data_IF_961593603114
#
_entry.id   IF_961593603114
#
_cell.length_a   1.000
_cell.length_b   1.000
_cell.length_c   1.000
_cell.angle_alpha   90.00
_cell.angle_beta   90.00
_cell.angle_gamma   90.00
#
_symmetry.space_group_name_H-M   'P 1'
#
loop_
_entity.id
_entity.type
_entity.pdbx_description
1 polymer ?
#
# COMPACT_ATOMS: atom_id res chain seq x y z
N UNK A 1 9.69 -27.64 4.12
CA UNK A 1 8.74 -25.59 3.82
C UNK A 1 7.03 -25.93 3.90
N UNK A 2 6.88 -25.00 4.97
CA UNK A 2 5.62 -25.07 5.09
C UNK A 2 4.87 -24.50 3.65
N UNK A 3 3.59 -24.68 3.38
CA UNK A 3 2.95 -24.55 2.39
C UNK A 3 1.62 -23.79 2.98
N UNK A 4 1.65 -22.53 2.08
CA UNK A 4 -0.11 -22.03 2.32
C UNK A 4 -0.88 -23.17 2.10
N UNK A 5 -1.56 -23.74 2.68
CA UNK A 5 -3.26 -24.53 2.64
C UNK A 5 -4.36 -24.06 2.29
N UNK A 6 -5.25 -24.54 1.59
CA UNK A 6 -6.30 -24.26 1.51
C UNK A 6 -7.63 -25.06 2.25
N UNK A 7 -8.50 -24.79 2.77
CA UNK A 7 -8.76 -25.65 4.06
C UNK A 7 -10.77 -25.16 3.83
N UNK A 8 -11.42 -26.49 3.95
CA UNK A 8 -12.79 -26.03 4.13
C UNK A 8 -12.88 -26.49 5.69
N UNK A 9 -14.38 -25.98 5.84
CA UNK A 9 -14.64 -26.06 7.43
C UNK A 9 -14.14 -27.21 8.66
N UNK A 10 -14.09 -28.29 8.03
CA UNK A 10 -13.77 -29.44 8.73
C UNK A 10 -12.14 -29.57 8.65
N UNK A 11 -11.71 -29.46 7.77
CA UNK A 11 -9.73 -29.50 7.55
C UNK A 11 -9.42 -28.12 8.57
N UNK A 12 -10.40 -27.18 8.55
CA UNK A 12 -10.13 -26.30 9.31
C UNK A 12 -10.06 -26.64 11.35
N UNK A 13 -11.02 -27.37 11.33
CA UNK A 13 -11.52 -27.44 12.58
C UNK A 13 -10.41 -28.91 13.46
N UNK A 14 -9.94 -29.58 12.10
CA UNK A 14 -8.85 -30.68 12.23
C UNK A 14 -7.28 -29.84 12.69
N UNK A 15 -7.52 -29.03 12.02
CA UNK A 15 -5.73 -28.25 11.88
C UNK A 15 -5.94 -27.52 13.19
N UNK A 16 -7.15 -26.30 13.67
CA UNK A 16 -7.31 -25.99 15.17
C UNK A 16 -7.10 -27.10 16.01
N UNK A 17 -7.44 -28.20 15.77
CA UNK A 17 -7.52 -28.92 17.21
C UNK A 17 -5.80 -29.27 17.41
N UNK A 18 -4.97 -29.40 16.46
CA UNK A 18 -3.87 -29.99 16.52
C UNK A 18 -3.01 -29.57 17.23
N UNK A 19 -3.16 -28.13 17.53
CA UNK A 19 -1.96 -27.68 18.80
C UNK A 19 -1.38 -26.47 18.29
N UNK A 20 -1.42 -26.61 16.84
CA UNK A 20 -0.10 -25.74 16.05
C UNK A 20 -0.38 -24.32 16.10
N UNK A 21 0.25 -23.21 15.94
CA UNK A 21 0.41 -21.56 16.19
C UNK A 21 -0.13 -21.86 14.51
N UNK A 22 -1.46 -21.35 13.99
CA UNK A 22 -2.61 -21.42 12.64
C UNK A 22 -2.46 -19.96 12.35
N UNK A 23 -1.74 -19.37 11.22
CA UNK A 23 -2.63 -18.15 10.54
C UNK A 23 -3.61 -18.44 9.85
N UNK A 24 -4.81 -18.28 10.27
CA UNK A 24 -6.08 -18.41 8.84
C UNK A 24 -6.16 -17.01 8.31
N UNK A 25 -5.82 -17.20 6.47
CA UNK A 25 -6.38 -15.91 5.88
C UNK A 25 -7.86 -16.33 5.15
N UNK A 26 -8.53 -15.16 5.52
CA UNK A 26 -10.34 -15.49 5.41
C UNK A 26 -10.53 -14.49 4.11
N UNK A 27 -10.54 -14.78 2.78
CA UNK A 27 -9.99 -14.19 1.69
C UNK A 27 -11.68 -14.61 0.62
N UNK A 28 -11.39 -13.72 -0.63
CA UNK A 28 -12.31 -13.92 -1.67
C UNK A 28 -11.64 -13.81 -2.90
N UNK A 29 -12.12 -14.89 -4.24
CA UNK A 29 -11.24 -14.35 -5.70
C UNK A 29 -11.81 -12.79 -5.93
N UNK A 30 -12.89 -12.21 -5.72
CA UNK A 30 -13.01 -10.59 -6.25
C UNK A 30 -12.55 -10.06 -5.15
N UNK A 31 -11.89 -10.09 -4.14
CA UNK A 31 -11.25 -9.24 -3.03
C UNK A 31 -9.61 -9.18 -3.43
N UNK A 32 -9.52 -7.86 -4.42
CA UNK A 32 -8.32 -7.41 -4.96
C UNK A 32 -7.50 -7.22 -3.52
N UNK A 33 -7.60 -6.81 -2.36
CA UNK A 33 -6.72 -6.31 -1.55
C UNK A 33 -6.41 -8.01 -1.10
N UNK A 34 -7.34 -9.24 -0.97
CA UNK A 34 -6.57 -10.30 -0.51
C UNK A 34 -5.75 -10.99 -1.47
N UNK A 35 -5.94 -10.70 -3.49
CA UNK A 35 -4.68 -11.02 -4.27
C UNK A 35 -3.48 -10.38 -3.63
N UNK A 36 -3.38 -8.95 -2.91
CA UNK A 36 -2.27 -8.33 -2.54
C UNK A 36 -1.82 -9.37 -1.53
N UNK A 37 -2.55 -9.76 -0.70
CA UNK A 37 -2.07 -10.41 0.66
C UNK A 37 -1.41 -11.59 0.64
N UNK A 38 -1.95 -12.35 -0.03
CA UNK A 38 -1.50 -14.10 -0.28
C UNK A 38 -0.19 -14.19 -1.10
N UNK A 39 0.25 -13.84 -2.01
CA UNK A 39 1.93 -14.01 -1.93
C UNK A 39 2.91 -13.68 -1.01
N UNK A 40 2.49 -12.59 0.26
CA UNK A 40 3.07 -12.06 1.03
C UNK A 40 3.16 -13.76 2.16
N UNK A 41 2.19 -13.99 2.02
CA UNK A 41 1.58 -14.87 3.22
C UNK A 41 2.12 -16.26 2.81
N UNK A 42 2.39 -16.69 1.33
CA UNK A 42 3.03 -17.75 0.71
C UNK A 42 4.82 -17.80 1.06
N UNK A 43 5.05 -16.30 0.85
CA UNK A 43 6.49 -16.07 1.44
C UNK A 43 6.67 -16.31 3.13
N UNK A 44 5.50 -15.56 3.83
CA UNK A 44 5.96 -15.97 5.01
C UNK A 44 5.85 -17.43 5.22
N UNK A 45 4.93 -18.08 4.80
CA UNK A 45 4.79 -19.71 4.89
C UNK A 45 6.17 -20.55 4.25
N UNK A 46 6.70 -20.48 3.48
CA UNK A 46 8.00 -20.30 2.96
C UNK A 46 9.28 -20.21 4.04
N UNK A 47 9.40 -19.04 4.79
CA UNK A 47 9.91 -18.51 5.21
C UNK A 47 10.01 -19.50 6.91
N UNK A 48 8.94 -19.39 7.31
CA UNK A 48 8.56 -19.90 8.51
C UNK A 48 9.08 -21.50 9.02
N UNK A 49 9.51 -21.74 10.68
CA UNK A 49 9.83 -22.72 10.74
C UNK A 49 8.34 -23.48 10.91
N UNK A 50 8.60 -25.04 10.90
CA UNK A 50 7.49 -25.98 11.61
C UNK A 50 6.60 -25.90 12.09
N UNK A 51 6.96 -24.91 12.74
CA UNK A 51 5.54 -24.41 14.01
C UNK A 51 4.79 -23.33 13.60
N UNK A 52 4.67 -23.09 12.42
CA UNK A 52 3.76 -22.05 12.26
C UNK A 52 3.12 -22.68 10.43
N UNK A 53 1.44 -22.78 11.11
CA UNK A 53 0.82 -22.95 9.62
C UNK A 53 0.14 -22.03 9.34
N UNK A 54 0.18 -21.59 8.09
CA UNK A 54 -0.62 -20.56 7.12
C UNK A 54 -1.38 -21.32 6.65
N UNK A 55 -3.09 -21.31 6.80
CA UNK A 55 -4.38 -21.73 6.30
C UNK A 55 -4.88 -20.63 5.59
N UNK A 56 -5.48 -21.09 4.24
CA UNK A 56 -6.80 -19.94 3.80
C UNK A 56 -7.82 -20.84 3.41
N UNK A 57 -9.04 -19.88 3.70
CA UNK A 57 -10.28 -20.41 3.47
C UNK A 57 -10.99 -19.25 2.70
N UNK A 58 -11.47 -19.66 1.63
CA UNK A 58 -12.76 -18.95 0.62
C UNK A 58 -13.89 -18.43 1.59
N UNK A 59 -14.35 -17.74 2.22
CA UNK A 59 -15.09 -17.13 2.46
C UNK A 59 -16.54 -17.08 1.80
N UNK A 60 -16.84 -16.92 0.64
CA UNK A 60 -17.69 -17.50 -0.18
C UNK A 60 -18.50 -18.58 0.15
N UNK A 61 -17.17 -19.43 -0.06
CA UNK A 61 -18.09 -21.18 -0.31
C UNK A 61 -18.46 -21.56 1.39
N UNK A 62 -17.49 -20.72 2.38
CA UNK A 62 -18.01 -21.26 3.41
C UNK A 62 -18.21 -19.80 4.54
N UNK A 63 -19.68 -19.43 4.29
CA UNK A 63 -19.87 -17.97 5.00
C UNK A 63 -19.96 -17.90 6.40
N UNK A 64 -20.51 -19.62 6.62
CA UNK A 64 -20.70 -19.89 8.25
C UNK A 64 -18.97 -19.70 9.02
N UNK A 65 -18.29 -19.87 8.71
CA UNK A 65 -16.79 -19.27 9.44
C UNK A 65 -16.48 -18.10 9.66
N UNK A 66 -17.12 -16.95 8.41
CA UNK A 66 -17.02 -15.48 8.84
C UNK A 66 -18.29 -15.06 10.12
N UNK A 67 -19.39 -15.71 10.38
CA UNK A 67 -20.51 -15.71 11.60
C UNK A 67 -19.85 -16.24 12.46
N UNK A 68 -19.19 -17.59 12.39
CA UNK A 68 -18.15 -18.17 13.57
C UNK A 68 -17.03 -17.47 14.49
N UNK A 69 -16.19 -16.47 13.13
CA UNK A 69 -15.54 -15.61 14.07
C UNK A 69 -16.06 -14.17 13.64
N UNK A 70 -16.86 -13.68 13.87
CA UNK A 70 -17.27 -12.44 13.93
C UNK A 70 -16.60 -11.69 12.49
N UNK A 71 -16.48 -12.21 11.77
CA UNK A 71 -15.44 -11.39 10.68
C UNK A 71 -16.62 -10.34 9.53
N UNK A 72 -16.08 -9.36 9.77
CA UNK A 72 -17.19 -7.84 9.39
C UNK A 72 -16.56 -7.37 8.06
N UNK A 73 -15.54 -8.20 7.04
CA UNK A 73 -14.56 -7.69 5.81
C UNK A 73 -13.60 -8.47 5.73
N UNK A 74 -13.12 -8.75 4.50
CA UNK A 74 -11.95 -9.43 3.94
C UNK A 74 -10.68 -8.06 3.54
N UNK A 75 -9.22 -8.75 3.69
CA UNK A 75 -9.15 -9.95 4.11
C UNK A 75 -8.82 -9.82 5.44
N UNK A 76 -9.17 -10.54 6.44
CA UNK A 76 -8.87 -11.10 7.47
C UNK A 76 -8.04 -11.72 8.12
N UNK A 77 -7.05 -11.55 8.65
CA UNK A 77 -5.97 -12.66 9.66
C UNK A 77 -6.35 -13.02 11.09
N UNK A 78 -6.75 -14.66 11.47
CA UNK A 78 -6.72 -14.97 12.73
C UNK A 78 -5.61 -15.40 12.95
N UNK A 79 -5.30 -15.32 13.97
CA UNK A 79 -3.69 -16.35 14.85
C UNK A 79 -4.29 -16.94 15.58
N UNK A 80 -4.47 -18.49 15.76
CA UNK A 80 -4.85 -19.52 16.59
C UNK A 80 -3.31 -19.95 16.94
N UNK A 81 -3.33 -20.23 18.31
CA UNK A 81 -2.50 -21.29 19.30
C UNK A 81 -3.46 -22.23 20.00
N UNK A 82 -3.22 -23.50 20.16
CA UNK A 82 -4.02 -24.67 20.76
C UNK A 82 -5.07 -24.06 20.31
N UNK A 83 -5.92 -24.19 19.25
CA UNK A 83 -7.42 -24.03 19.14
C UNK A 83 -8.19 -22.72 19.44
N UNK A 84 -7.51 -21.69 20.16
CA UNK A 84 -8.07 -20.78 20.50
C UNK A 84 -7.38 -19.57 19.78
N UNK A 85 -8.60 -18.70 19.80
CA UNK A 85 -7.78 -17.21 18.90
C UNK A 85 -7.09 -16.55 19.49
N UNK A 86 -6.03 -16.15 19.07
CA UNK A 86 -5.17 -15.48 20.87
C UNK A 86 -4.90 -14.01 19.65
N UNK A 87 -5.41 -13.07 18.65
CA UNK A 87 -4.59 -12.27 18.18
C UNK A 87 -5.49 -12.17 16.55
N UNK A 88 -5.91 -11.12 15.85
CA UNK A 88 -6.64 -10.96 14.79
C UNK A 88 -5.57 -9.87 14.03
N UNK A 89 -5.79 -9.72 12.81
CA UNK A 89 -5.18 -8.56 11.90
C UNK A 89 -6.52 -8.37 10.69
N UNK A 90 -6.47 -7.06 10.44
CA UNK A 90 -7.76 -6.53 9.41
C UNK A 90 -7.23 -6.15 8.32
N UNK A 91 -7.05 -6.23 7.16
CA UNK A 91 -6.60 -5.92 6.02
C UNK A 91 -5.44 -6.47 5.54
N UNK A 92 -4.80 -5.55 4.51
CA UNK A 92 -3.75 -6.28 3.82
C UNK A 92 -1.96 -5.78 5.08
N UNK A 93 -1.24 -6.21 4.84
CA UNK A 93 0.11 -5.71 5.92
C UNK A 93 1.22 -6.17 4.92
N UNK A 94 2.22 -5.48 5.23
CA UNK A 94 3.65 -5.67 4.82
C UNK A 94 4.34 -7.33 5.61
N UNK A 95 5.38 -7.79 4.90
CA UNK A 95 5.88 -8.80 5.23
C UNK A 95 6.88 -8.14 6.81
N UNK A 96 7.22 -7.03 7.04
CA UNK A 96 7.21 -6.95 8.22
C UNK A 96 6.81 -6.65 9.27
N UNK A 97 5.82 -6.26 9.04
CA UNK A 97 4.41 -6.17 10.01
C UNK A 97 4.16 -7.71 10.34
N UNK A 98 3.98 -8.57 9.13
CA UNK A 98 3.19 -9.74 9.54
C UNK A 98 4.37 -10.28 10.35
N UNK A 99 5.75 -10.33 10.18
CA UNK A 99 6.73 -11.12 11.04
C UNK A 99 6.74 -10.78 12.41
N UNK A 100 6.64 -9.22 12.47
CA UNK A 100 6.58 -8.21 14.06
C UNK A 100 5.28 -8.88 14.53
N UNK A 101 3.77 -9.02 14.30
CA UNK A 101 2.51 -9.68 14.60
C UNK A 101 3.39 -11.03 15.38
N UNK A 102 4.26 -12.18 14.51
CA UNK A 102 3.83 -13.87 14.80
C UNK A 102 4.91 -13.80 15.63
N UNK A 103 5.87 -12.71 15.68
CA UNK A 103 6.94 -13.32 16.27
C UNK A 103 7.01 -13.33 18.21
N UNK A 104 6.14 -12.22 18.12
CA UNK A 104 6.21 -12.28 19.64
C UNK A 104 5.15 -13.39 20.34
N UNK A 105 4.32 -14.10 19.45
CA UNK A 105 3.67 -15.07 19.85
C UNK A 105 4.44 -16.97 19.61
N UNK A 106 5.27 -16.42 19.29
CA UNK A 106 6.31 -17.48 18.75
C UNK A 106 6.80 -18.49 17.45
N UNK A 107 6.24 -17.38 16.74
CA UNK A 107 6.49 -17.96 15.38
C UNK A 107 8.25 -17.45 15.33
N UNK A 108 8.65 -18.40 14.27
CA UNK A 108 10.19 -18.20 14.25
C UNK A 108 10.21 -18.37 12.87
N UNK A 109 10.66 -17.32 12.03
CA UNK A 109 11.62 -17.17 10.94
C UNK A 109 12.77 -17.27 10.34
N UNK A 110 12.84 -17.84 9.22
CA UNK A 110 14.47 -18.05 9.13
C UNK A 110 15.11 -16.45 8.58
N UNK A 111 15.98 -16.03 9.28
CA UNK A 111 15.98 -14.67 8.92
C UNK A 111 17.40 -14.82 7.84
N UNK A 112 16.89 -14.62 7.09
CA UNK A 112 17.87 -14.29 5.68
C UNK A 112 18.46 -13.09 5.99
N UNK A 113 19.91 -13.12 6.34
CA UNK A 113 20.46 -11.35 6.44
C UNK A 113 19.63 -10.80 5.08
N UNK A 114 19.39 -9.45 5.45
CA UNK A 114 18.65 -8.98 4.10
C UNK A 114 20.33 -8.28 3.31
N UNK A 115 20.83 -8.83 2.44
CA UNK A 115 21.68 -7.86 1.63
C UNK A 115 21.24 -6.19 1.30
N UNK A 116 21.73 -5.74 1.33
CA UNK A 116 21.71 -4.47 0.61
C UNK A 116 21.76 -5.53 -0.63
N UNK A 117 20.75 -4.91 -1.68
CA UNK A 117 20.71 -5.31 -2.68
C UNK A 117 21.32 -4.86 -3.86
N UNK A 118 22.34 -5.11 -4.07
CA UNK A 118 23.13 -4.84 -5.25
C UNK A 118 21.78 -4.17 -6.05
N UNK A 119 21.38 -3.59 -6.96
CA UNK A 119 20.20 -3.38 -7.60
C UNK A 119 19.40 -4.86 -8.02
N UNK A 120 18.47 -5.64 -7.77
CA UNK A 120 18.33 -6.62 -8.43
C UNK A 120 17.74 -6.71 -9.78
N UNK A 121 17.45 -5.72 -10.35
CA UNK A 121 17.50 -5.25 -11.46
C UNK A 121 17.95 -6.20 -12.82
N UNK A 122 18.04 -7.58 -13.01
CA UNK A 122 18.69 -7.85 -13.92
C UNK A 122 18.94 -7.04 -14.99
N UNK A 123 17.97 -6.38 -15.22
CA UNK A 123 17.79 -5.49 -16.70
C UNK A 123 17.59 -3.97 -16.75
N UNK A 124 18.41 -3.47 -17.91
CA UNK A 124 18.58 -1.77 -18.34
C UNK A 124 16.91 -1.60 -18.16
N UNK A 125 16.47 -0.29 -17.86
CA UNK A 125 15.28 0.36 -18.65
C UNK A 125 14.87 -0.29 -19.71
N UNK A 126 13.24 -0.86 -19.77
CA UNK A 126 13.07 -1.27 -21.82
C UNK A 126 13.87 -2.16 -21.98
N UNK A 127 14.98 -3.46 -20.96
CA UNK A 127 15.95 -4.25 -21.54
C UNK A 127 17.14 -3.46 -22.13
N UNK A 128 17.01 -1.93 -22.05
CA UNK A 128 18.17 -1.25 -23.48
C UNK A 128 17.67 -1.22 -24.56
N UNK A 129 16.28 -1.44 -25.09
CA UNK A 129 15.30 -1.25 -26.22
C UNK A 129 15.06 -0.23 -26.64
N UNK A 130 15.42 0.83 -27.64
CA UNK A 130 14.77 2.26 -27.83
C UNK A 130 13.66 1.69 -28.93
N UNK A 131 13.48 0.38 -29.64
CA UNK A 131 12.35 0.34 -30.44
C UNK A 131 11.12 -0.30 -29.15
N UNK A 132 11.24 -0.63 -28.35
CA UNK A 132 10.56 -1.30 -27.05
C UNK A 132 10.19 0.05 -26.48
N UNK A 133 10.76 1.09 -26.02
CA UNK A 133 10.54 2.18 -25.33
C UNK A 133 9.85 2.94 -26.46
N UNK A 134 10.01 3.40 -27.94
CA UNK A 134 9.41 4.20 -28.57
C UNK A 134 7.95 3.46 -28.55
N UNK A 135 7.49 2.27 -28.66
CA UNK A 135 6.53 1.88 -28.96
C UNK A 135 5.64 1.93 -27.83
N UNK A 136 5.97 1.57 -26.73
CA UNK A 136 5.15 2.11 -25.95
C UNK A 136 5.20 3.15 -25.23
N UNK A 137 5.67 4.49 -25.88
CA UNK A 137 5.71 5.48 -25.54
C UNK A 137 4.74 6.01 -26.42
N UNK A 138 4.54 5.73 -28.19
CA UNK A 138 3.21 5.80 -28.59
C UNK A 138 2.34 4.98 -28.23
N UNK A 139 2.15 3.77 -27.90
CA UNK A 139 0.93 3.56 -27.28
C UNK A 139 0.58 3.63 -25.92
N UNK A 140 0.62 4.41 -25.28
CA UNK A 140 0.38 5.21 -24.17
C UNK A 140 -0.18 6.78 -24.46
N UNK A 141 0.43 7.28 -24.89
CA UNK A 141 0.22 8.52 -25.85
C UNK A 141 -0.61 8.23 -26.64
N UNK A 142 -1.69 7.53 -27.75
CA UNK A 142 -2.61 7.19 -28.34
C UNK A 142 -3.76 7.25 -27.02
N UNK A 143 -3.78 6.79 -25.77
CA UNK A 143 -4.54 5.90 -24.79
C UNK A 143 -4.99 7.79 -24.27
N UNK A 144 -3.69 8.37 -24.13
CA UNK A 144 -3.65 9.64 -23.57
C UNK A 144 -4.76 10.77 -24.31
N UNK A 145 -4.30 10.73 -25.55
CA UNK A 145 -4.89 11.37 -26.82
C UNK A 145 -6.73 10.73 -26.83
N UNK A 146 -7.14 10.08 -26.70
CA UNK A 146 -8.57 9.25 -26.01
C UNK A 146 -8.86 9.32 -25.27
N UNK A 147 -8.09 9.80 -23.87
CA UNK A 147 -8.67 9.72 -22.80
C UNK A 147 -9.26 8.68 -22.27
N UNK A 148 -8.32 7.86 -22.57
CA UNK A 148 -8.59 5.77 -21.98
C UNK A 148 -7.67 5.90 -20.91
N UNK A 149 -6.77 6.50 -20.69
CA UNK A 149 -6.14 6.77 -19.06
C UNK A 149 -7.11 7.09 -17.95
N UNK A 150 -7.23 6.39 -16.96
CA UNK A 150 -7.67 6.24 -15.68
C UNK A 150 -7.41 6.67 -14.13
N UNK A 151 -7.58 7.49 -13.22
CA UNK A 151 -7.36 7.31 -12.09
C UNK A 151 -8.14 5.95 -11.32
N UNK A 152 -6.94 5.03 -11.00
CA UNK A 152 -7.68 3.91 -10.41
C UNK A 152 -6.95 3.96 -8.59
N UNK A 153 -7.58 3.03 -7.72
CA UNK A 153 -6.63 2.39 -6.83
C UNK A 153 -6.24 1.54 -7.07
N UNK A 154 -6.23 0.96 -7.85
CA UNK A 154 -5.35 -0.31 -8.36
C UNK A 154 -5.25 -0.59 -9.80
N UNK A 155 -4.28 -1.08 -10.16
CA UNK A 155 -4.08 -1.37 -11.49
C UNK A 155 -5.11 -1.69 -12.30
N UNK A 156 -6.07 -1.52 -13.26
CA UNK A 156 -6.59 -2.16 -13.98
C UNK A 156 -6.96 -1.94 -15.53
N UNK A 157 -7.00 -2.65 -16.54
CA UNK A 157 -7.69 -2.46 -17.98
C UNK A 157 -9.03 -3.36 -18.09
N UNK A 158 -9.82 -2.54 -18.82
CA UNK A 158 -10.72 -3.08 -19.16
C UNK A 158 -11.58 -2.03 -20.12
N UNK A 159 -11.99 -2.55 -21.56
CA UNK A 159 -12.71 -2.10 -22.34
C UNK A 159 -11.79 -1.00 -23.18
N UNK A 160 -10.79 -1.05 -23.24
CA UNK A 160 -9.36 -0.44 -23.57
C UNK A 160 -9.08 0.83 -23.19
N UNK A 161 -10.06 0.83 -21.62
CA UNK A 161 -9.50 2.25 -21.14
C UNK A 161 -8.65 1.88 -19.56
N UNK A 162 -7.69 2.06 -18.87
CA UNK A 162 -7.07 1.62 -17.91
C UNK A 162 -6.49 2.55 -17.09
N UNK A 163 -5.80 2.22 -16.00
CA UNK A 163 -4.50 2.88 -14.89
C UNK A 163 -3.64 2.73 -16.02
N UNK A 164 -2.57 4.26 -15.41
CA UNK A 164 -1.59 4.45 -16.22
C UNK A 164 -0.07 3.19 -16.80
N UNK A 165 -0.23 2.45 -15.77
CA UNK A 165 0.99 0.95 -15.79
C UNK A 165 0.12 -0.07 -16.91
N UNK A 166 -1.29 -0.13 -16.47
CA UNK A 166 -2.09 -1.06 -17.42
C UNK A 166 -2.06 -0.48 -18.87
N UNK A 167 -2.55 0.28 -18.92
CA UNK A 167 -2.14 1.30 -20.29
C UNK A 167 -1.52 0.73 -21.36
N UNK A 168 -0.37 0.91 -20.68
CA UNK A 168 1.26 1.11 -21.09
C UNK A 168 0.97 -0.49 -21.69
N UNK A 169 0.43 -1.52 -21.17
CA UNK A 169 1.43 -2.50 -20.81
C UNK A 169 0.33 -3.84 -21.62
N UNK A 170 -1.53 -3.21 -21.14
CA UNK A 170 -2.64 -3.44 -22.11
C UNK A 170 -2.59 -4.79 -20.94
N UNK A 171 -2.58 -4.97 -19.50
CA UNK A 171 -2.55 -5.67 -18.31
C UNK A 171 -2.64 -5.21 -17.14
N UNK A 172 -3.42 -5.21 -16.13
CA UNK A 172 -3.63 -5.24 -15.01
C UNK A 172 -2.25 -5.27 -13.82
N UNK A 173 -1.79 -6.90 -14.41
CA UNK A 173 -0.93 -7.54 -13.51
C UNK A 173 0.32 -6.34 -13.40
N UNK A 174 1.29 -6.06 -12.74
CA UNK A 174 2.60 -5.28 -11.91
C UNK A 174 3.48 -6.57 -12.61
N UNK A 175 3.21 -8.11 -12.48
CA UNK A 175 4.01 -8.79 -12.61
C UNK A 175 4.32 -8.48 -14.40
N UNK A 176 3.38 -8.67 -15.18
CA UNK A 176 3.12 -8.33 -16.96
C UNK A 176 3.42 -7.12 -17.01
N UNK A 177 3.06 -6.16 -16.25
CA UNK A 177 4.07 -4.97 -16.04
C UNK A 177 5.23 -4.76 -16.99
N UNK A 178 6.12 -5.24 -15.44
CA UNK A 178 7.80 -5.52 -15.29
C UNK A 178 8.29 -6.54 -16.56
N UNK A 179 7.56 -7.82 -16.89
CA UNK A 179 8.43 -8.19 -17.66
C UNK A 179 7.65 -7.93 -19.65
N UNK A 180 6.62 -6.83 -19.59
CA UNK A 180 6.39 -6.45 -20.78
C UNK A 180 7.28 -5.40 -21.37
N UNK A 181 7.48 -4.16 -20.17
CA UNK A 181 8.16 -2.93 -19.97
C UNK A 181 9.82 -3.05 -19.97
N UNK A 182 10.28 -4.00 -19.02
CA UNK A 182 11.68 -4.02 -18.73
C UNK A 182 11.60 -2.79 -17.34
N UNK A 183 10.53 -2.88 -16.93
CA UNK A 183 10.73 -1.38 -15.69
C UNK A 183 10.42 -2.08 -14.68
N UNK A 184 11.06 -2.03 -13.44
CA UNK A 184 10.65 -2.53 -11.72
C UNK A 184 8.93 -2.36 -11.71
N UNK A 185 8.33 -3.85 -11.29
CA UNK A 185 7.03 -3.66 -11.05
C UNK A 185 6.71 -2.28 -9.94
N UNK A 186 7.43 -1.25 -9.27
CA UNK A 186 7.62 -0.86 -8.63
C UNK A 186 7.33 0.58 -8.93
N UNK A 187 7.58 0.94 -10.39
CA UNK A 187 7.64 2.05 -11.39
C UNK A 187 6.45 1.80 -11.44
N UNK A 188 5.93 0.69 -12.26
CA UNK A 188 4.25 1.18 -12.78
C UNK A 188 3.60 1.17 -11.79
N UNK A 189 3.72 0.83 -10.08
CA UNK A 189 2.78 1.28 -8.82
C UNK A 189 2.66 2.42 -8.70
N UNK A 190 4.11 3.05 -8.99
CA UNK A 190 4.55 4.31 -8.27
C UNK A 190 3.79 5.56 -9.45
N UNK A 191 3.91 5.35 -10.83
CA UNK A 191 3.08 6.05 -11.57
C UNK A 191 1.69 6.20 -11.65
N UNK A 192 0.92 5.22 -10.59
CA UNK A 192 -0.87 4.90 -10.64
C UNK A 192 -1.06 6.15 -9.37
N UNK A 193 0.16 6.06 -8.48
CA UNK A 193 -0.09 7.95 -8.09
C UNK A 193 0.26 9.28 -8.27
N UNK A 194 0.75 9.17 -9.40
CA UNK A 194 0.85 10.41 -10.62
C UNK A 194 0.30 10.57 -11.63
N UNK A 195 -0.12 11.89 -11.43
CA UNK A 195 -1.21 12.06 -12.77
C UNK A 195 -0.65 12.77 -14.12
N UNK A 196 -0.55 11.22 -14.68
CA UNK A 196 -0.05 11.08 -15.76
C UNK A 196 -0.75 10.99 -16.83
N UNK A 197 -1.95 11.98 -17.27
CA UNK A 197 -3.33 11.15 -18.02
C UNK A 197 -3.19 12.39 -18.84
N UNK A 198 -2.16 13.03 -19.83
CA UNK A 198 -2.13 13.90 -20.54
C UNK A 198 -1.22 13.97 -22.40
N UNK A 199 -1.32 13.40 -23.18
CA UNK A 199 -0.09 13.50 -24.09
C UNK A 199 1.17 13.85 -23.98
N UNK A 200 0.76 15.68 -23.44
CA UNK A 200 2.27 16.08 -23.07
C UNK A 200 3.11 15.17 -21.61
N UNK A 201 2.20 14.23 -20.85
CA UNK A 201 2.37 13.94 -20.00
C UNK A 201 3.42 12.84 -20.38
N UNK A 202 2.79 11.87 -21.15
CA UNK A 202 3.53 10.90 -21.71
C UNK A 202 4.63 11.31 -22.07
N UNK A 203 4.76 12.55 -23.10
CA UNK A 203 6.20 12.80 -24.07
C UNK A 203 7.22 13.14 -22.67
N UNK A 204 6.99 13.99 -21.53
CA UNK A 204 7.82 14.30 -20.66
C UNK A 204 8.06 12.91 -19.84
N UNK A 205 7.20 12.04 -19.66
CA UNK A 205 7.25 10.63 -18.84
C UNK A 205 8.86 10.19 -19.63
N UNK A 206 8.82 9.30 -21.00
CA UNK A 206 9.18 8.94 -21.62
C UNK A 206 10.32 9.73 -22.34
N UNK A 207 10.87 11.23 -22.41
CA UNK A 207 11.70 11.77 -22.59
C UNK A 207 12.73 11.65 -20.91
N UNK A 208 12.07 11.80 -19.87
CA UNK A 208 13.05 11.60 -18.66
C UNK A 208 13.65 9.28 -18.48
N UNK A 209 12.41 8.95 -18.80
CA UNK A 209 12.41 7.60 -18.92
C UNK A 209 13.45 6.96 -19.85
N UNK A 210 14.34 7.09 -20.14
CA UNK A 210 15.16 6.56 -20.95
C UNK A 210 15.58 5.17 -21.21
N UNK A 211 16.05 4.68 -22.39
CA UNK A 211 16.48 2.69 -22.44
C UNK A 211 17.98 2.88 -21.45
N UNK A 212 17.98 1.88 -21.25
CA UNK A 212 19.77 1.62 -20.89
C UNK A 212 19.91 2.12 -19.30
N UNK A 213 18.73 2.98 -18.86
CA UNK A 213 18.91 3.27 -17.51
C UNK A 213 19.00 1.88 -16.34
N UNK A 214 19.48 2.24 -15.25
CA UNK A 214 19.57 1.22 -14.11
C UNK A 214 18.44 2.26 -13.18
N UNK A 215 17.26 1.68 -13.05
CA UNK A 215 15.94 2.78 -12.84
C UNK A 215 15.82 2.34 -11.30
N UNK A 216 16.12 1.27 -10.68
CA UNK A 216 15.83 0.31 -9.50
C UNK A 216 15.49 1.27 -8.83
N UNK A 217 16.32 2.05 -8.21
CA UNK A 217 16.96 2.65 -7.30
C UNK A 217 15.77 4.10 -6.88
N UNK A 218 15.19 4.40 -8.37
CA UNK A 218 14.27 5.47 -8.32
C UNK A 218 12.97 5.54 -7.52
N UNK A 219 12.37 4.31 -7.27
CA UNK A 219 11.09 4.42 -6.67
C UNK A 219 11.56 4.70 -5.19
N UNK A 220 12.59 4.43 -4.69
CA UNK A 220 13.54 4.80 -3.03
C UNK A 220 14.02 6.49 -2.80
N UNK A 221 14.52 6.52 -3.89
CA UNK A 221 14.75 7.81 -4.29
C UNK A 221 13.45 8.97 -3.71
N UNK A 222 12.54 8.65 -4.61
CA UNK A 222 11.50 9.41 -4.53
C UNK A 222 10.93 9.24 -3.35
N UNK A 223 10.48 8.10 -2.90
CA UNK A 223 9.81 7.94 -1.18
C UNK A 223 10.60 9.11 -0.38
N UNK A 224 12.10 8.80 -0.36
CA UNK A 224 13.31 9.34 0.20
C UNK A 224 13.25 11.25 -0.01
N UNK A 225 12.62 11.81 -1.15
CA UNK A 225 12.32 13.20 -1.62
C UNK A 225 10.63 13.74 -0.90
N UNK A 226 10.41 12.61 -1.11
CA UNK A 226 8.35 12.26 -0.64
C UNK A 226 8.21 12.46 1.20
N UNK A 227 9.29 11.80 1.34
CA UNK A 227 9.37 11.61 3.39
C UNK A 227 10.01 12.78 4.06
N UNK A 228 10.75 13.64 2.76
CA UNK A 228 11.60 14.62 2.97
C UNK A 228 11.08 16.06 3.42
N UNK A 229 11.57 17.14 3.86
CA UNK A 229 11.08 18.51 4.90
C UNK A 229 10.39 19.56 3.36
N UNK A 230 11.04 18.81 1.83
CA UNK A 230 10.55 19.87 1.18
C UNK A 230 9.55 19.89 0.34
N UNK A 231 8.82 18.42 -0.23
CA UNK A 231 7.88 18.13 -1.07
C UNK A 231 6.70 18.83 -0.22
N UNK A 232 6.59 18.15 0.70
CA UNK A 232 4.82 18.04 1.53
C UNK A 232 5.31 18.64 2.93
N UNK A 233 6.31 19.04 3.41
CA UNK A 233 5.92 19.95 4.40
C UNK A 233 5.99 19.07 6.02
N UNK A 234 6.37 17.91 6.28
CA UNK A 234 6.11 17.04 6.91
C UNK A 234 6.44 17.64 8.31
N UNK A 235 7.03 18.25 9.28
CA UNK A 235 7.64 18.92 10.60
C UNK A 235 6.03 19.53 10.52
N UNK A 236 5.54 20.47 9.67
CA UNK A 236 4.32 20.99 10.27
C UNK A 236 2.96 20.83 9.76
N UNK A 237 3.12 19.40 9.32
CA UNK A 237 1.71 18.49 9.49
C UNK A 237 1.81 17.39 10.44
N UNK A 238 2.66 17.28 10.90
CA UNK A 238 2.67 16.22 11.73
C UNK A 238 2.47 16.96 14.02
N UNK A 239 1.93 16.22 14.54
CA UNK A 239 1.60 17.07 15.70
C UNK A 239 2.22 16.59 17.03
N UNK A 240 3.61 15.40 17.09
CA UNK A 240 4.07 14.72 17.69
C UNK A 240 5.60 14.72 17.24
N UNK A 241 6.57 14.82 18.23
CA UNK A 241 8.08 14.96 18.12
C UNK A 241 8.65 13.16 17.41
N UNK A 242 8.04 12.23 18.52
CA UNK A 242 8.56 10.97 18.43
C UNK A 242 8.18 10.58 16.86
N UNK A 243 7.20 10.32 16.20
CA UNK A 243 7.19 10.31 14.97
C UNK A 243 7.87 10.91 13.84
N UNK A 244 8.06 12.44 14.17
CA UNK A 244 9.01 13.34 13.45
C UNK A 244 10.11 12.17 13.29
N UNK A 245 10.94 12.52 14.87
CA UNK A 245 11.94 11.39 14.85
C UNK A 245 12.16 10.25 14.07
N UNK A 246 11.23 8.88 14.00
CA UNK A 246 11.21 7.86 13.12
C UNK A 246 11.50 8.47 11.97
N UNK A 247 10.80 9.43 11.02
CA UNK A 247 10.91 9.67 9.97
C UNK A 247 12.27 10.11 9.54
N UNK A 248 12.99 11.04 10.47
CA UNK A 248 14.43 11.76 10.29
C UNK A 248 15.28 10.37 10.14
N UNK A 249 14.88 9.38 11.32
CA UNK A 249 15.88 7.84 11.54
C UNK A 249 15.96 7.21 10.15
N UNK A 250 14.56 6.86 9.54
CA UNK A 250 14.40 6.44 8.30
C UNK A 250 15.25 7.07 7.63
N UNK A 251 14.94 8.38 7.32
CA UNK A 251 15.78 9.18 5.83
C UNK A 251 17.27 8.89 5.77
N UNK A 252 17.74 8.83 7.12
CA UNK A 252 19.38 8.73 7.63
C UNK A 252 19.31 7.12 7.04
N UNK A 253 18.48 5.98 7.58
CA UNK A 253 18.83 4.59 6.98
C UNK A 253 18.81 4.65 5.69
N UNK A 254 17.73 5.15 5.22
CA UNK A 254 17.62 5.24 3.43
C UNK A 254 18.45 5.52 3.00
N UNK A 255 18.89 6.77 3.11
CA UNK A 255 20.11 7.15 2.53
C UNK A 255 21.48 6.55 2.15
N UNK A 256 21.84 5.88 3.67
CA UNK A 256 22.64 5.15 3.95
C UNK A 256 22.72 3.81 2.84
N UNK A 257 21.61 2.93 2.82
CA UNK A 257 20.87 2.11 2.02
C UNK A 257 21.19 2.40 0.50
N UNK A 258 20.41 3.79 0.13
CA UNK A 258 20.89 3.48 -1.28
C UNK A 258 22.47 4.25 -1.67
N UNK A 259 23.16 4.69 -0.57
CA UNK A 259 24.63 4.47 -0.74
C UNK A 259 25.66 3.40 -0.69
N UNK A 260 24.89 1.91 -0.55
CA UNK A 260 25.83 0.86 -0.75
C UNK A 260 26.38 0.37 0.66
N UNK A 261 26.12 1.17 1.69
CA UNK A 261 26.34 0.83 3.12
C UNK A 261 25.50 -0.80 3.65
N UNK A 262 26.26 -1.14 4.20
CA UNK A 262 26.27 -2.76 5.03
C UNK A 262 24.95 -2.55 5.91
N UNK A 263 23.79 -2.14 5.93
CA UNK A 263 22.86 -2.08 7.32
C UNK A 263 22.31 -3.52 7.66
N UNK A 264 22.53 -3.80 9.01
CA UNK A 264 21.51 -5.08 9.67
C UNK A 264 20.23 -4.77 9.60
N UNK A 265 19.55 -5.55 9.77
CA UNK A 265 18.18 -5.39 10.35
C UNK A 265 17.61 -5.17 11.67
N UNK A 266 18.14 -5.44 12.46
CA UNK A 266 18.61 -4.59 13.85
C UNK A 266 19.07 -3.45 14.17
N UNK A 267 19.17 -2.26 12.54
CA UNK A 267 18.86 -1.00 12.85
C UNK A 267 17.30 -0.72 12.25
N UNK A 268 16.72 -0.95 11.38
CA UNK A 268 15.41 -1.13 11.31
C UNK A 268 14.40 -1.26 12.42
N UNK A 269 14.75 -2.17 13.26
CA UNK A 269 13.94 -2.62 14.10
C UNK A 269 13.13 -1.60 14.81
N UNK A 270 13.60 0.09 15.65
CA UNK A 270 12.65 0.85 16.18
C UNK A 270 11.72 1.67 15.00
N UNK A 271 11.92 1.12 13.80
CA UNK A 271 10.54 1.92 12.98
C UNK A 271 9.66 0.90 12.33
N UNK A 272 10.26 -0.60 12.75
CA UNK A 272 9.13 -2.14 12.70
C UNK A 272 8.07 -2.31 13.73
N UNK A 273 8.60 -2.16 14.84
CA UNK A 273 8.30 -1.94 16.23
C UNK A 273 7.47 -0.32 17.12
N UNK A 274 7.81 0.41 16.15
CA UNK A 274 7.16 1.87 17.04
C UNK A 274 5.70 1.74 16.94
N UNK A 275 5.05 0.95 16.53
CA UNK A 275 3.10 0.86 16.34
C UNK A 275 3.02 0.62 17.65
N UNK A 276 3.65 -0.40 18.50
CA UNK A 276 3.15 -0.94 19.64
C UNK A 276 3.10 0.09 20.60
N UNK A 277 4.83 1.24 20.57
CA UNK A 277 4.69 2.12 21.75
C UNK A 277 4.03 3.66 21.30
N UNK A 278 3.25 3.70 20.62
CA UNK A 278 2.59 5.03 19.94
C UNK A 278 1.13 4.62 20.02
N UNK A 279 0.77 5.01 21.29
CA UNK A 279 -1.03 5.02 20.82
C UNK A 279 -1.58 6.48 20.40
N UNK A 280 -2.01 5.95 19.00
CA UNK A 280 -2.66 6.87 17.89
C UNK A 280 -3.73 6.99 18.16
N UNK A 281 -4.56 7.66 18.40
CA UNK A 281 -5.86 7.97 17.95
C UNK A 281 -6.85 8.46 16.68
N UNK A 282 -8.33 8.40 16.76
CA UNK A 282 -8.32 8.51 15.28
C UNK A 282 -8.47 10.12 14.83
N UNK A 283 -7.71 11.10 15.91
CA UNK A 283 -7.47 12.41 14.96
C UNK A 283 -6.17 12.46 14.73
N UNK A 284 -5.30 11.43 14.01
CA UNK A 284 -4.01 10.91 14.16
C UNK A 284 -3.99 10.09 13.08
N UNK A 285 -4.87 10.40 12.30
CA UNK A 285 -4.86 9.46 10.19
C UNK A 285 -3.36 9.74 9.65
N UNK A 286 -2.75 10.76 9.70
CA UNK A 286 -2.11 11.16 8.88
C UNK A 286 -0.44 10.65 9.57
N UNK A 287 -0.74 10.79 10.84
CA UNK A 287 0.43 9.99 11.52
C UNK A 287 0.31 8.30 11.36
N UNK A 288 -0.88 7.57 11.77
CA UNK A 288 -0.90 6.42 11.28
C UNK A 288 -0.46 5.87 9.57
N UNK A 289 -0.69 6.79 8.91
CA UNK A 289 -0.82 6.01 7.39
C UNK A 289 1.18 6.31 7.30
N UNK A 290 1.55 7.86 8.10
CA UNK A 290 3.42 8.04 7.93
C UNK A 290 4.21 6.47 8.72
N UNK A 291 3.48 6.33 10.00
CA UNK A 291 3.83 4.77 10.58
C UNK A 291 3.70 3.94 9.74
N UNK A 292 2.71 3.23 9.26
CA UNK A 292 2.17 2.22 8.08
C UNK A 292 3.30 2.69 7.15
N UNK A 293 3.81 3.57 6.17
CA UNK A 293 4.56 3.89 5.64
C UNK A 293 5.89 3.39 5.83
N UNK A 294 6.53 4.35 7.08
CA UNK A 294 8.28 4.06 7.54
C UNK A 294 8.27 2.15 8.16
N UNK A 295 7.12 1.54 8.48
CA UNK A 295 7.49 0.42 8.83
C UNK A 295 7.70 -0.81 7.47
N UNK A 296 6.58 -0.29 6.60
CA UNK A 296 6.93 -1.20 5.15
C UNK A 296 8.32 -0.58 4.58
N UNK A 297 8.82 0.34 4.53
CA UNK A 297 9.82 0.71 4.05
C UNK A 297 10.95 0.02 5.06
N UNK A 298 10.91 -0.51 6.36
CA UNK A 298 11.67 -0.39 6.85
C UNK A 298 11.97 -2.10 6.67
N UNK A 299 13.33 -2.98 6.70
CA UNK A 299 14.03 -2.84 5.48
C UNK A 299 13.59 -1.78 4.28
N UNK A 300 13.81 -1.51 3.37
CA UNK A 300 13.34 -0.50 1.99
C UNK A 300 13.27 -1.95 1.13
N UNK A 301 11.71 -2.04 0.57
CA UNK A 301 10.92 -3.40 -0.44
C UNK A 301 12.49 -3.28 -2.24
N UNK A 302 12.54 -4.65 -2.30
CA UNK A 302 12.58 -4.72 -3.68
C UNK A 302 12.05 -4.37 -4.52
N UNK A 303 12.20 -3.50 -5.40
CA UNK A 303 11.65 -2.88 -6.63
C UNK A 303 10.91 -3.88 -7.14
N UNK A 304 11.02 -4.93 -7.36
CA UNK A 304 9.88 -6.07 -7.84
C UNK A 304 9.26 -6.69 -6.71
N UNK A 305 9.16 -6.00 -5.73
CA UNK A 305 8.15 -6.58 -4.57
C UNK A 305 7.14 -5.96 -4.46
N UNK A 306 5.72 -6.65 -4.97
CA UNK A 306 5.08 -5.71 -5.76
C UNK A 306 4.17 -5.65 -4.90
N UNK A 307 3.57 -6.91 -3.85
CA UNK A 307 2.71 -6.56 -2.47
C UNK A 307 3.21 -5.43 -1.64
N UNK A 308 4.85 -5.47 -1.28
CA UNK A 308 4.85 -3.96 -0.35
C UNK A 308 4.64 -2.74 -1.16
N UNK A 309 5.05 -2.79 -2.72
CA UNK A 309 4.83 -1.53 -3.12
C UNK A 309 3.47 -0.94 -3.43
N UNK A 310 2.12 -2.04 -3.49
CA UNK A 310 1.13 -1.73 -3.21
C UNK A 310 0.42 -1.33 -2.12
N UNK A 311 1.15 -1.41 -1.25
CA UNK A 311 1.20 -1.03 0.10
C UNK A 311 1.12 0.26 0.44
N UNK A 312 2.39 0.64 0.23
CA UNK A 312 3.44 1.80 0.22
C UNK A 312 2.26 2.51 -0.69
N UNK A 313 1.76 2.41 -1.62
CA UNK A 313 1.04 3.33 -2.85
C UNK A 313 -0.05 3.81 -1.92
N UNK A 314 -0.53 2.48 -1.25
CA UNK A 314 -1.94 2.66 -0.23
C UNK A 314 -1.60 3.71 0.57
N UNK A 315 -0.86 3.58 1.13
CA UNK A 315 -0.50 4.70 2.24
C UNK A 315 0.05 5.94 1.78
N UNK A 316 0.61 6.29 0.44
CA UNK A 316 1.12 7.41 0.09
C UNK A 316 -0.76 7.89 -0.40
N UNK A 317 -1.32 7.30 -0.62
CA UNK A 317 -2.76 7.85 -1.09
C UNK A 317 -3.22 8.36 -0.27
N UNK A 318 -3.58 7.85 1.15
CA UNK A 318 -4.49 8.24 2.49
C UNK A 318 -3.79 9.55 2.62
N UNK A 319 -2.17 9.42 2.59
CA UNK A 319 -1.35 10.71 3.57
C UNK A 319 -1.95 11.74 2.15
N UNK A 320 -1.66 11.70 0.70
CA UNK A 320 -1.78 12.36 -0.11
C UNK A 320 -3.63 13.35 0.39
N UNK A 321 -4.44 12.52 0.61
CA UNK A 321 -5.98 12.91 0.88
C UNK A 321 -5.50 14.24 2.23
N UNK A 322 -4.78 13.38 3.21
CA UNK A 322 -4.77 14.57 4.45
C UNK A 322 -3.87 15.49 4.35
N UNK A 323 -2.83 15.67 3.46
CA UNK A 323 -1.97 16.89 2.98
C UNK A 323 -3.00 17.58 2.09
N UNK A 324 -4.06 17.44 1.07
CA UNK A 324 -4.70 18.18 0.33
C UNK A 324 -5.78 18.84 1.26
N UNK A 325 -5.90 18.26 2.39
CA UNK A 325 -7.18 18.55 3.90
C UNK A 325 -6.03 19.73 4.14
N UNK A 326 -5.46 20.01 4.85
CA UNK A 326 -4.68 20.31 5.34
C UNK A 326 -4.07 21.68 4.39
N UNK A 327 -3.82 21.42 3.07
CA UNK A 327 -3.59 23.08 2.48
C UNK A 327 -4.97 23.40 2.35
N UNK A 328 -6.15 23.20 2.64
CA UNK A 328 -7.22 23.37 2.68
C UNK A 328 -7.89 24.10 4.03
N UNK A 329 -6.86 24.19 4.22
CA UNK A 329 -7.57 24.40 5.98
C UNK A 329 -8.17 24.05 6.78
N UNK A 330 -7.96 22.58 7.15
CA UNK A 330 -8.89 21.51 7.41
C UNK A 330 -7.98 21.69 9.16
N UNK A 331 -8.39 21.66 10.03
CA UNK A 331 -7.75 21.28 11.19
C UNK A 331 -8.19 19.40 11.61
N UNK A 332 -7.41 19.10 12.56
CA UNK A 332 -7.05 17.37 12.77
C UNK A 332 -8.57 16.97 13.13
N UNK A 333 -9.48 17.49 13.87
CA UNK A 333 -10.55 17.27 14.63
C UNK A 333 -11.90 17.14 12.98
N UNK A 334 -11.65 17.99 12.57
CA UNK A 334 -12.21 18.06 10.81
C UNK A 334 -11.75 17.03 10.01
N UNK A 335 -10.89 16.63 9.76
CA UNK A 335 -10.07 15.32 9.07
C UNK A 335 -10.59 14.18 9.49
N UNK A 336 -10.83 14.10 11.25
CA UNK A 336 -11.46 13.04 11.56
C UNK A 336 -12.75 12.58 11.66
N UNK A 337 -13.30 14.01 11.62
CA UNK A 337 -15.14 13.67 10.84
C UNK A 337 -15.42 12.51 10.31
N UNK A 338 -14.89 12.17 8.99
CA UNK A 338 -14.88 11.28 8.98
C UNK A 338 -15.69 9.47 9.48
N UNK A 339 -14.13 9.52 10.04
CA UNK A 339 -14.13 8.37 10.75
C UNK A 339 -15.19 8.61 12.26
N UNK A 340 -15.61 9.66 12.89
CA UNK A 340 -16.58 9.94 13.68
C UNK A 340 -17.80 9.39 13.08
N UNK A 341 -17.87 10.20 11.66
CA UNK A 341 -19.39 9.60 11.08
C UNK A 341 -19.66 8.03 11.09
N UNK A 342 -18.55 7.34 10.61
CA UNK A 342 -18.84 5.94 10.85
C UNK A 342 -18.86 5.40 12.14
N UNK A 343 -18.17 5.43 13.21
CA UNK A 343 -18.12 4.82 14.01
C UNK A 343 -19.79 5.31 14.79
N UNK A 344 -20.20 6.66 14.44
CA UNK A 344 -22.00 7.09 14.76
C UNK A 344 -22.70 6.06 14.19
N UNK A 345 -22.66 5.55 13.15
CA UNK A 345 -23.59 4.85 12.44
C UNK A 345 -23.26 2.96 12.12
N UNK A 346 -22.27 2.80 13.09
CA UNK A 346 -22.17 1.59 13.71
C UNK A 346 -22.54 1.25 15.00
N UNK A 347 -22.46 2.72 15.75
CA UNK A 347 -23.37 2.66 16.96
C UNK A 347 -24.75 2.72 16.83
N UNK A 348 -25.06 3.50 15.87
CA UNK A 348 -26.62 3.35 15.53
C UNK A 348 -27.18 2.48 15.12
N UNK A 349 -26.53 1.56 14.10
CA UNK A 349 -26.51 -0.14 13.84
C UNK A 349 -27.22 -1.32 14.79
N UNK A 350 -25.76 -0.55 15.85
CA UNK A 350 -25.93 -1.79 17.00
C UNK A 350 -27.23 -1.66 17.84
N UNK A 351 -27.71 -0.70 17.98
CA UNK A 351 -28.55 -0.32 19.00
C UNK A 351 -29.75 -0.67 17.87
N UNK A 352 -30.38 -1.31 16.75
CA UNK A 352 -31.20 -1.63 16.19
C UNK A 352 -31.82 -3.25 16.61
N UNK A 353 -33.01 -3.70 16.30
CA UNK A 353 -33.25 -4.69 16.22
C UNK A 353 -32.60 -5.86 15.46
N UNK A 354 -31.84 -6.83 15.93
CA UNK A 354 -31.03 -7.93 14.13
C UNK A 354 -30.25 -7.05 13.94
N UNK A 355 -29.54 -5.58 14.78
CA UNK A 355 -28.23 -5.51 13.86
C UNK A 355 -28.38 -4.84 13.00
N UNK A 356 -29.53 -3.86 12.20
CA UNK A 356 -29.17 -4.08 10.71
C UNK A 356 -30.67 -2.83 10.38
N UNK A 357 -29.83 -2.06 9.93
CA UNK A 357 -30.84 -0.76 9.26
C UNK A 357 -31.78 -0.80 8.03
N UNK A 358 -33.14 -0.61 8.31
CA UNK A 358 -34.32 -0.59 7.36
C UNK A 358 -33.44 1.00 6.32
N UNK A 359 -34.46 0.81 5.21
CA UNK A 359 -33.46 2.04 4.49
C UNK A 359 -34.24 3.59 4.71
N UNK A 360 -35.46 3.20 5.54
CA UNK A 360 -36.07 4.12 6.20
C UNK A 360 -35.35 4.94 7.34
N UNK A 361 -34.63 3.92 8.09
CA UNK A 361 -33.81 4.28 9.43
C UNK A 361 -32.46 4.91 8.93
N UNK A 362 -32.22 4.38 7.85
CA UNK A 362 -30.40 4.94 7.17
C UNK A 362 -30.78 6.40 6.49
N UNK A 363 -32.25 6.63 5.85
CA UNK A 363 -32.31 8.33 5.68
C UNK A 363 -32.67 8.84 6.94
N UNK A 364 -33.39 8.28 8.03
CA UNK A 364 -33.58 9.17 8.99
C UNK A 364 -31.71 9.65 9.88
N UNK A 365 -31.02 8.96 9.62
CA UNK A 365 -29.78 9.15 10.32
C UNK A 365 -28.79 9.66 9.40
N UNK A 366 -29.19 9.63 8.94
CA UNK A 366 -28.46 10.64 7.55
C UNK A 366 -28.97 11.90 7.19
N UNK A 367 -29.96 12.22 7.65
CA UNK A 367 -30.72 13.68 7.96
C UNK A 367 -30.41 14.02 9.66
N UNK A 368 -30.17 13.25 10.66
CA UNK A 368 -29.91 13.70 11.35
C UNK A 368 -27.97 14.07 11.54
N UNK A 369 -27.65 13.43 10.86
CA UNK A 369 -26.29 13.55 10.60
C UNK A 369 -25.81 15.10 9.98
N UNK A 370 -26.38 15.23 9.45
CA UNK A 370 -26.47 16.56 8.23
C UNK A 370 -26.99 17.83 9.22
N UNK A 371 -27.84 17.35 10.00
CA UNK A 371 -28.66 18.67 10.40
C UNK A 371 -27.28 18.92 12.19
N UNK A 372 -27.07 17.98 12.60
CA UNK A 372 -25.88 17.83 13.65
C UNK A 372 -24.72 18.27 13.52
N UNK A 373 -23.93 18.25 11.71
CA UNK A 373 -22.64 18.74 11.29
C UNK A 373 -23.01 19.18 10.11
N UNK A 374 -23.86 20.13 10.21
CA UNK A 374 -23.98 21.20 8.63
C UNK A 374 -23.07 22.51 8.34
N UNK A 375 -22.22 22.51 9.14
CA UNK A 375 -20.75 23.16 8.96
C UNK A 375 -19.97 22.03 8.28
N UNK A 376 -19.83 20.94 8.52
CA UNK A 376 -18.45 20.51 8.30
C UNK A 376 -18.97 19.93 6.95
N UNK A 377 -20.50 19.56 6.79
CA UNK A 377 -21.21 19.40 5.32
C UNK A 377 -20.85 20.39 4.33
N UNK A 378 -20.84 21.33 4.66
CA UNK A 378 -20.39 22.51 3.46
C UNK A 378 -19.41 22.26 3.47
N UNK A 379 -18.41 22.56 4.38
CA UNK A 379 -16.82 22.42 4.27
C UNK A 379 -16.46 21.60 3.33
N UNK A 380 -16.70 20.11 3.40
CA UNK A 380 -16.69 18.27 2.98
C UNK A 380 -17.13 18.66 1.54
N UNK A 381 -17.97 19.50 0.85
CA UNK A 381 -18.77 19.84 -0.52
C UNK A 381 -17.86 20.78 -0.84
N UNK A 382 -17.10 21.77 -0.19
CA UNK A 382 -16.71 22.93 -0.41
C UNK A 382 -15.33 22.42 -1.14
N UNK A 383 -14.41 21.38 -0.94
CA UNK A 383 -13.63 20.39 -0.57
C UNK A 383 -13.85 19.97 -1.96
N UNK A 384 -14.40 18.49 -1.98
CA UNK A 384 -14.60 18.00 -3.21
C UNK A 384 -15.36 18.68 -4.76
N UNK A 385 -15.68 19.72 -4.37
CA UNK A 385 -15.65 21.07 -5.30
C UNK A 385 -14.34 21.52 -5.87
N UNK A 386 -13.24 21.66 -5.17
CA UNK A 386 -12.28 21.86 -5.86
C UNK A 386 -11.10 20.91 -5.23
N UNK A 387 -11.44 19.45 -5.22
CA UNK A 387 -10.52 17.94 -5.59
C UNK A 387 -9.78 18.00 -6.36
N UNK A 388 -10.02 18.43 -7.94
CA UNK A 388 -9.29 18.13 -8.76
C UNK A 388 -8.24 19.31 -9.20
N UNK A 389 -8.37 20.57 -8.73
CA UNK A 389 -7.94 21.62 -8.44
C UNK A 389 -6.72 21.22 -7.28
N UNK A 390 -6.95 20.74 -6.62
CA UNK A 390 -5.84 20.50 -4.96
C UNK A 390 -5.42 19.06 -5.55
N UNK A 391 -5.46 18.13 -6.14
CA UNK A 391 -4.95 17.10 -6.62
C UNK A 391 -4.03 17.55 -7.37
N UNK A 392 -4.27 18.06 -8.92
CA UNK A 392 -3.11 18.96 -9.39
C UNK A 392 -2.24 19.89 -8.87
N UNK A 393 -2.08 20.68 -7.86
CA UNK A 393 -1.48 21.29 -7.17
C UNK A 393 -0.50 20.49 -6.30
N UNK A 394 -1.01 19.77 -5.73
CA UNK A 394 -0.37 18.38 -5.01
C UNK A 394 0.65 17.92 -5.69
N UNK A 395 -0.16 17.00 -6.74
CA UNK A 395 0.67 16.09 -7.60
C UNK A 395 2.11 17.03 -8.51
N UNK A 396 1.81 17.97 -8.77
CA UNK A 396 3.18 18.48 -9.71
C UNK A 396 4.04 18.64 -9.51
N UNK A 397 4.66 18.82 -7.89
CA UNK A 397 5.82 18.98 -7.80
C UNK A 397 6.68 17.38 -7.32
N UNK A 398 5.40 16.37 -7.23
CA UNK A 398 5.95 14.82 -6.59
C UNK A 398 6.13 14.87 -8.20
N UNK A 399 5.51 14.97 -9.27
CA UNK A 399 5.90 14.18 -10.83
C UNK A 399 6.91 15.23 -11.39
N UNK A 400 7.44 16.35 -11.02
CA UNK A 400 8.59 16.95 -11.32
C UNK A 400 9.49 16.06 -10.89
N UNK A 401 9.73 15.53 -9.57
CA UNK A 401 10.51 15.14 -8.84
C UNK A 401 10.91 13.66 -9.17
N UNK A 402 9.78 12.52 -9.72
CA UNK A 402 10.01 11.60 -10.37
C UNK A 402 10.78 11.72 -11.77
N UNK A 403 10.01 12.83 -12.31
CA UNK A 403 11.17 13.00 -13.38
C UNK A 403 12.21 13.31 -13.88
N UNK A 404 12.59 14.17 -12.50
CA UNK A 404 14.07 14.60 -12.52
C UNK A 404 14.85 13.21 -12.02
N UNK A 405 14.43 12.13 -11.16
CA UNK A 405 14.79 10.81 -10.64
C UNK A 405 15.11 9.90 -11.97
N UNK A 406 14.05 9.55 -13.30
CA UNK A 406 14.58 9.26 -13.76
C UNK A 406 15.45 9.84 -15.08
N UNK A 407 15.77 11.16 -15.13
CA UNK A 407 16.97 11.62 -15.71
C UNK A 407 18.00 11.56 -15.13
N UNK A 408 18.24 11.47 -14.06
CA UNK A 408 19.50 11.20 -13.48
C UNK A 408 19.87 9.56 -13.27
N UNK A 409 19.16 8.79 -13.07
CA UNK A 409 19.03 7.42 -13.63
C UNK A 409 20.36 6.79 -13.88
N UNK A 410 21.14 6.14 -13.26
CA UNK A 410 22.59 6.25 -13.61
C UNK A 410 22.65 5.09 -15.46
N UNK A 411 23.90 4.91 -15.91
CA UNK A 411 23.86 3.83 -16.84
C UNK A 411 23.66 2.83 -16.12
N UNK A 412 23.02 1.49 -16.65
CA UNK A 412 22.61 0.01 -16.25
C UNK A 412 24.18 -0.57 -16.13
N UNK A 413 24.75 -1.08 -15.07
CA UNK A 413 25.41 -2.05 -15.07
C UNK A 413 25.20 -3.16 -14.57
N UNK A 414 25.61 -4.01 -15.43
CA UNK A 414 25.52 -5.41 -15.14
C UNK A 414 26.15 -5.92 -14.09
N UNK A 415 25.10 -6.76 -13.45
CA UNK A 415 25.66 -7.86 -12.09
C UNK A 415 26.86 -8.85 -12.57
N UNK A 416 28.59 -8.39 -12.16
CA UNK A 416 29.56 -9.21 -12.79
C UNK A 416 29.84 -8.85 -14.42
N UNK A 417 30.79 -8.31 -14.95
CA UNK A 417 31.87 -8.87 -15.43
C UNK A 417 32.81 -8.41 -15.20
#
# INVERSE_FOLDING_TARGET
>A
MSEVIAVDETALDELLASGALVVLDLWAPWCQPCRTLSPLLETLAGQGSTSLTVAKLNVEKYPDVQQRFGVRGIPTLLLFKNGVEISRQVGVRSLPQLRGWLEPEGAVFQTAATPAPASRTSWPSFYGDPSLHAFLAQRLKAHAEQGEIRLSFNPFWADNQGSISAALVHHDDPAVFERISGLPAAIGILLETQLFLTPQDVDALFTALTPGKDVSAVPLRWLHALLGDELLGWPAALRTDPLNQLRLSWLTLAERWLNGDSLQEADWHPLITAESSLALNENRELERHLLSLLTTLSPPPDAGDTGSWLLVKTQINFAAAQFMQIADGWTPEERATPARRFAWFEQKQAEEPGQQLSDERLRELQEQWLRENAEFSVKEQGFYARYAELQAAFHRPLKEELLRLFALAPVFVPPNK
#
